data_IF_927380291195
#
_entry.id   IF_927380291195
#
_cell.length_a   1.000
_cell.length_b   1.000
_cell.length_c   1.000
_cell.angle_alpha   90.00
_cell.angle_beta   90.00
_cell.angle_gamma   90.00
#
_symmetry.space_group_name_H-M   'P 1'
#
loop_
_entity.id
_entity.type
_entity.pdbx_description
1 polymer ?
#
# COMPACT_ATOMS: atom_id res chain seq x y z
N UNK A 1 1.74 11.71 12.35
CA UNK A 1 2.78 11.12 10.89
C UNK A 1 4.16 11.67 10.97
N UNK A 2 5.42 11.67 11.05
CA UNK A 2 6.48 11.60 11.18
C UNK A 2 7.39 12.69 9.96
N UNK A 3 6.32 12.18 8.40
CA UNK A 3 6.63 12.79 7.28
C UNK A 3 6.90 14.18 7.25
N UNK A 4 7.95 15.15 6.75
CA UNK A 4 7.57 16.71 6.53
C UNK A 4 6.43 17.29 5.79
N UNK A 5 5.83 18.34 6.38
CA UNK A 5 4.69 19.09 5.52
C UNK A 5 5.12 18.90 3.80
N UNK A 6 5.96 19.73 2.86
CA UNK A 6 6.78 19.65 2.30
C UNK A 6 6.65 17.95 1.13
N UNK A 7 6.60 16.87 2.32
CA UNK A 7 7.27 16.16 1.28
C UNK A 7 5.63 14.92 1.10
N UNK A 8 4.59 15.53 2.11
CA UNK A 8 2.95 15.01 2.27
C UNK A 8 2.41 15.20 1.21
N UNK A 9 2.38 16.24 0.19
CA UNK A 9 1.70 16.46 -0.78
C UNK A 9 2.00 15.55 -1.81
N UNK A 10 3.58 15.34 -2.28
CA UNK A 10 4.02 14.72 -3.00
C UNK A 10 3.33 12.88 -3.07
N UNK A 11 3.34 13.01 -1.50
CA UNK A 11 2.96 11.35 -1.75
C UNK A 11 1.89 11.31 -1.52
N UNK A 12 0.29 12.16 -1.67
CA UNK A 12 -0.60 12.19 -1.75
C UNK A 12 -1.02 11.74 -0.01
N UNK A 13 -0.42 12.61 0.93
CA UNK A 13 -0.90 12.48 1.56
C UNK A 13 -1.53 13.92 2.54
N UNK A 14 -2.62 13.72 3.09
CA UNK A 14 -3.32 15.13 3.49
C UNK A 14 -2.84 16.20 4.49
N UNK A 15 -2.33 17.14 4.15
CA UNK A 15 -1.90 18.08 5.23
C UNK A 15 -2.37 18.12 6.44
N UNK A 16 -3.83 17.94 6.51
CA UNK A 16 -4.42 17.80 7.70
C UNK A 16 -4.36 16.54 8.61
N UNK A 17 -4.15 15.87 7.92
CA UNK A 17 -3.56 14.25 8.47
C UNK A 17 -2.76 14.42 9.74
N UNK A 18 -3.05 13.89 10.41
CA UNK A 18 -2.43 14.07 12.08
C UNK A 18 -1.91 12.44 12.21
N UNK A 19 -2.92 11.43 12.11
CA UNK A 19 -2.78 9.90 12.11
C UNK A 19 -3.42 9.47 10.70
N UNK A 20 -2.63 7.55 10.88
CA UNK A 20 -3.26 7.39 9.44
C UNK A 20 -3.63 5.73 10.08
N UNK A 21 -4.22 4.84 9.29
CA UNK A 21 -4.32 3.37 9.72
C UNK A 21 -4.20 2.41 7.88
N UNK A 22 -3.59 1.24 8.07
CA UNK A 22 -3.48 0.48 6.81
C UNK A 22 -5.15 -0.30 7.01
N UNK A 23 -5.85 -0.25 6.03
CA UNK A 23 -6.44 -1.70 6.25
C UNK A 23 -7.47 -2.12 4.91
N UNK A 24 -7.79 -3.25 4.96
CA UNK A 24 -8.42 -4.07 3.40
C UNK A 24 -9.34 -4.48 4.05
N UNK A 25 -10.91 -4.00 3.35
CA UNK A 25 -11.95 -4.54 3.98
C UNK A 25 -12.41 -5.60 3.49
N UNK A 26 -11.97 -5.77 2.43
CA UNK A 26 -12.50 -7.43 1.78
C UNK A 26 -11.26 -8.55 1.84
N UNK A 27 -11.67 -9.06 2.86
CA UNK A 27 -10.54 -10.52 2.84
C UNK A 27 -10.71 -11.64 1.71
N UNK A 28 -12.02 -11.37 1.01
CA UNK A 28 -12.11 -12.41 -0.03
C UNK A 28 -12.75 -12.32 -1.09
N UNK A 29 -12.42 -11.88 -2.03
CA UNK A 29 -12.81 -11.08 -2.97
C UNK A 29 -12.12 -12.60 -4.34
N UNK A 30 -13.24 -13.16 -4.88
CA UNK A 30 -13.34 -14.38 -5.99
C UNK A 30 -12.87 -13.76 -7.59
N UNK A 31 -13.38 -12.36 -7.46
CA UNK A 31 -12.98 -11.55 -8.54
C UNK A 31 -12.13 -10.22 -8.34
N UNK A 32 -11.47 -10.07 -8.89
CA UNK A 32 -11.54 -9.56 -10.35
C UNK A 32 -10.29 -9.60 -10.88
N UNK A 33 -9.62 -10.02 -11.73
CA UNK A 33 -8.29 -9.42 -13.11
C UNK A 33 -8.85 -8.43 -13.58
N UNK A 34 -9.87 -7.63 -13.57
CA UNK A 34 -10.60 -6.57 -14.49
C UNK A 34 -10.59 -5.19 -13.01
N UNK A 35 -10.35 -5.67 -12.47
CA UNK A 35 -9.76 -4.49 -11.13
C UNK A 35 -8.66 -3.44 -11.35
N UNK A 36 -7.44 -4.69 -11.87
CA UNK A 36 -6.65 -3.96 -12.22
C UNK A 36 -6.36 -2.44 -12.83
N UNK A 37 -7.44 -1.89 -13.56
CA UNK A 37 -7.22 -0.60 -14.35
C UNK A 37 -7.97 0.07 -13.54
N UNK A 38 -8.53 -0.06 -12.35
CA UNK A 38 -8.80 1.19 -11.38
C UNK A 38 -8.29 2.58 -10.91
N UNK A 39 -8.23 3.25 -11.22
CA UNK A 39 -7.60 4.41 -10.61
C UNK A 39 -8.25 5.04 -9.78
N UNK A 40 -9.60 4.51 -9.36
CA UNK A 40 -9.92 5.20 -8.47
C UNK A 40 -9.89 4.67 -7.14
N UNK A 41 -9.16 5.67 -6.10
CA UNK A 41 -8.63 4.92 -4.72
C UNK A 41 -9.92 4.19 -3.32
N UNK A 42 -11.44 4.54 -3.83
CA UNK A 42 -11.97 3.60 -3.47
C UNK A 42 -12.40 2.41 -3.45
N UNK A 43 -12.46 2.10 -4.92
CA UNK A 43 -12.38 0.85 -5.47
C UNK A 43 -11.24 -0.28 -5.83
N UNK A 44 -9.51 0.65 -5.44
CA UNK A 44 -8.16 0.30 -5.41
C UNK A 44 -8.10 -0.16 -3.84
N UNK A 45 -8.98 0.51 -2.57
CA UNK A 45 -9.20 0.26 -1.53
C UNK A 45 -9.79 -0.73 -1.39
N UNK A 46 -10.76 -1.08 -1.70
CA UNK A 46 -11.71 -2.22 -1.67
C UNK A 46 -11.09 -3.51 -2.11
N UNK A 47 -10.46 -3.46 -3.32
CA UNK A 47 -9.90 -4.31 -4.16
C UNK A 47 -8.49 -4.91 -3.26
N UNK A 48 -7.72 -3.94 -3.18
CA UNK A 48 -6.06 -4.18 -2.44
C UNK A 48 -5.61 -4.08 -1.12
N UNK A 49 -6.24 -2.88 -0.46
CA UNK A 49 -6.12 -2.20 0.53
C UNK A 49 -5.88 -0.64 0.45
N UNK A 50 -5.64 -0.24 1.36
CA UNK A 50 -4.86 1.09 1.36
C UNK A 50 -4.99 2.04 3.15
N UNK A 51 -4.51 3.22 2.63
CA UNK A 51 -4.22 4.06 4.16
C UNK A 51 -5.49 4.80 4.02
N UNK A 52 -5.59 4.99 5.30
CA UNK A 52 -7.47 5.70 5.58
C UNK A 52 -6.02 6.57 6.66
N UNK A 53 -6.45 8.13 6.24
CA UNK A 53 -5.84 9.29 7.10
C UNK A 53 -7.13 10.16 8.08
N UNK A 54 -6.63 10.05 8.90
CA UNK A 54 -7.61 10.68 9.86
C UNK A 54 -7.00 12.57 10.39
N UNK A 55 -7.72 13.19 10.53
CA UNK A 55 -7.59 14.93 11.38
C UNK A 55 -6.96 14.35 12.63
N UNK A 56 -7.24 15.52 13.50
CA UNK A 56 -7.02 15.80 15.50
C UNK A 56 -7.92 15.10 16.05
N UNK A 57 -9.06 15.19 15.17
CA UNK A 57 -10.38 14.32 15.87
C UNK A 57 -10.85 13.20 15.66
N UNK A 58 -9.57 12.49 14.92
CA UNK A 58 -10.10 11.53 14.71
C UNK A 58 -11.22 11.00 13.34
N UNK A 59 -11.74 11.99 12.69
CA UNK A 59 -12.72 11.82 11.79
C UNK A 59 -11.80 12.07 10.04
N UNK A 60 -11.89 11.07 9.42
CA UNK A 60 -11.44 10.36 8.16
C UNK A 60 -11.29 11.31 7.17
N UNK A 61 -10.17 12.24 6.85
CA UNK A 61 -10.10 13.03 5.93
C UNK A 61 -9.55 12.55 4.53
N UNK A 62 -9.11 11.48 3.87
CA UNK A 62 -8.63 10.91 2.95
C UNK A 62 -8.57 9.30 3.29
N UNK A 63 -9.15 8.72 2.05
CA UNK A 63 -8.97 6.84 1.67
C UNK A 63 -7.79 7.09 0.55
N UNK A 64 -7.14 6.59 0.56
CA UNK A 64 -5.97 6.28 0.03
C UNK A 64 -5.68 4.78 -0.81
N UNK A 65 -6.41 4.76 -1.91
CA UNK A 65 -6.42 2.75 -2.24
C UNK A 65 -4.97 2.54 -2.66
N UNK A 66 -4.86 1.45 -2.85
CA UNK A 66 -2.88 0.85 -3.10
C UNK A 66 -3.68 0.88 -4.92
N UNK A 67 -3.62 1.76 -5.65
CA UNK A 67 -3.59 1.70 -6.86
C UNK A 67 -2.81 1.01 -7.73
N UNK A 68 -3.06 0.12 -9.02
CA UNK A 68 -2.47 0.45 -9.76
C UNK A 68 -1.94 1.20 -10.56
N UNK A 69 -1.02 1.72 -10.48
CA UNK A 69 -0.52 3.86 -11.11
C UNK A 69 0.80 3.25 -11.30
N UNK A 70 1.44 3.69 -12.35
CA UNK A 70 3.13 4.41 -12.78
C UNK A 70 3.58 3.14 -11.91
N UNK A 71 4.00 1.99 -12.55
CA UNK A 71 4.38 1.17 -11.55
C UNK A 71 5.25 1.32 -10.25
N UNK A 72 5.14 0.47 -9.36
CA UNK A 72 5.91 0.81 -8.36
C UNK A 72 6.78 -1.04 -9.16
N UNK A 73 7.96 -1.05 -9.56
CA UNK A 73 8.36 -2.24 -9.99
C UNK A 73 9.76 -2.55 -9.36
N UNK A 74 9.19 -3.71 -8.81
CA UNK A 74 10.62 -4.17 -8.20
C UNK A 74 10.98 -5.65 -8.81
N UNK A 75 12.69 -4.95 -8.57
CA UNK A 75 13.33 -5.72 -9.45
C UNK A 75 14.31 -6.32 -8.83
N UNK A 76 14.68 -7.95 -9.27
CA UNK A 76 15.36 -8.71 -7.94
C UNK A 76 14.58 -9.83 -8.30
N UNK A 77 14.42 -10.89 -7.43
CA UNK A 77 15.73 -10.89 -6.48
C UNK A 77 17.20 -10.48 -6.58
N UNK A 78 18.08 -10.12 -5.79
CA UNK A 78 19.49 -9.63 -5.74
C UNK A 78 19.84 -10.55 -3.93
N UNK A 79 21.26 -10.97 -4.32
CA UNK A 79 21.85 -11.23 -3.63
C UNK A 79 22.59 -10.20 -2.81
N UNK A 80 22.26 -10.50 -1.27
CA UNK A 80 22.77 -9.51 -0.34
C UNK A 80 24.07 -9.66 0.09
N UNK A 81 24.26 -11.25 -0.29
CA UNK A 81 26.02 -11.87 0.22
C UNK A 81 26.89 -11.16 -1.29
N UNK A 82 28.28 -10.78 -1.11
CA UNK A 82 28.92 -10.60 -1.67
C UNK A 82 29.22 -9.18 -2.09
N UNK A 83 28.44 -8.27 -1.32
CA UNK A 83 28.83 -6.95 -1.37
C UNK A 83 28.67 -6.21 0.29
N UNK A 84 29.85 -5.90 0.39
CA UNK A 84 30.07 -5.59 1.90
C UNK A 84 29.95 -4.35 2.60
N UNK A 85 29.16 -3.35 1.67
CA UNK A 85 28.48 -2.14 2.11
C UNK A 85 26.97 -2.54 1.83
N UNK A 86 26.51 -3.11 1.78
CA UNK A 86 25.14 -4.19 1.56
C UNK A 86 24.75 -4.88 2.66
N UNK A 87 25.94 -5.24 2.94
CA UNK A 87 25.67 -6.50 4.18
C UNK A 87 25.77 -6.03 5.45
N UNK A 88 27.04 -4.16 5.78
CA UNK A 88 26.92 -3.89 6.95
C UNK A 88 25.59 -2.66 6.91
N UNK A 89 24.97 -2.62 5.91
CA UNK A 89 23.35 -1.77 6.13
C UNK A 89 22.93 -2.95 6.27
N UNK A 90 22.26 -4.11 5.87
CA UNK A 90 22.15 -5.55 6.44
C UNK A 90 22.02 -5.46 8.09
N UNK A 91 23.05 -5.25 8.06
CA UNK A 91 24.00 -5.10 9.95
C UNK A 91 22.97 -4.55 10.86
N UNK A 92 22.93 -2.91 9.87
CA UNK A 92 22.35 -1.59 10.62
C UNK A 92 20.75 -1.73 10.77
N UNK A 93 20.34 -2.88 10.11
CA UNK A 93 19.07 -2.50 10.06
C UNK A 93 18.77 -4.01 11.00
N UNK A 94 19.34 -4.88 11.13
CA UNK A 94 18.96 -5.99 12.01
C UNK A 94 19.10 -5.23 13.74
N UNK A 95 20.71 -4.33 13.84
CA UNK A 95 20.83 -4.06 14.71
C UNK A 95 19.52 -2.68 15.61
N UNK A 96 18.93 -2.12 14.50
CA UNK A 96 18.08 -1.07 14.73
C UNK A 96 16.50 -1.94 15.02
N UNK A 97 16.37 -3.28 14.92
CA UNK A 97 15.18 -4.29 15.07
C UNK A 97 13.90 -3.59 14.20
N UNK A 98 14.50 -3.61 13.12
CA UNK A 98 13.71 -3.25 11.55
C UNK A 98 13.18 -4.41 11.49
N UNK A 99 13.70 -5.73 11.21
CA UNK A 99 13.06 -6.63 10.58
C UNK A 99 12.34 -7.52 11.40
N UNK A 100 10.83 -7.62 10.77
CA UNK A 100 9.48 -8.32 11.37
C UNK A 100 10.30 -9.80 11.00
N UNK A 101 9.49 -10.65 11.80
CA UNK A 101 9.04 -12.01 11.86
C UNK A 101 7.61 -12.40 10.74
N UNK A 102 8.69 -12.98 9.79
CA UNK A 102 7.61 -13.65 8.38
C UNK A 102 5.94 -14.12 9.55
N UNK A 103 4.96 -13.46 9.38
CA UNK A 103 3.81 -14.42 9.92
C UNK A 103 3.36 -14.95 8.87
N UNK A 104 2.95 -14.78 7.74
CA UNK A 104 2.49 -15.99 6.42
C UNK A 104 2.75 -17.57 6.48
N UNK A 105 2.27 -18.59 6.91
CA UNK A 105 2.62 -19.84 6.85
C UNK A 105 3.19 -20.21 5.61
N UNK A 106 2.94 -20.25 4.46
CA UNK A 106 3.34 -20.33 3.20
C UNK A 106 4.58 -20.16 2.99
N UNK A 107 5.33 -18.70 3.70
CA UNK A 107 6.68 -18.35 3.48
C UNK A 107 7.87 -18.76 4.25
N UNK A 108 6.77 -19.42 6.04
CA UNK A 108 8.14 -19.37 6.61
C UNK A 108 9.00 -20.28 6.72
N UNK A 109 8.83 -21.56 6.03
CA UNK A 109 9.85 -22.59 5.88
C UNK A 109 11.22 -21.79 5.18
N UNK A 110 10.70 -20.85 4.14
CA UNK A 110 11.69 -20.34 3.39
C UNK A 110 12.15 -18.85 3.81
N UNK A 111 11.62 -18.22 4.61
CA UNK A 111 12.05 -17.08 5.06
C UNK A 111 11.77 -16.94 6.43
N UNK A 112 12.69 -16.10 7.53
CA UNK A 112 12.94 -15.62 9.02
C UNK A 112 11.95 -14.58 9.13
N UNK A 113 12.68 -13.70 8.73
CA UNK A 113 12.44 -12.29 8.89
C UNK A 113 12.24 -11.33 7.67
N UNK A 114 11.64 -10.01 7.47
CA UNK A 114 11.64 -9.40 6.22
C UNK A 114 11.68 -7.89 6.67
N UNK A 115 12.14 -6.89 5.95
CA UNK A 115 12.16 -5.63 6.04
C UNK A 115 12.29 -4.69 5.21
N UNK A 116 12.15 -3.16 5.29
CA UNK A 116 12.39 -2.37 5.15
C UNK A 116 13.87 -1.59 4.86
N UNK A 117 14.52 -1.55 3.73
CA UNK A 117 15.57 -1.09 3.48
C UNK A 117 15.57 0.91 3.12
N UNK A 118 15.38 1.27 4.07
CA UNK A 118 14.96 2.89 3.56
C UNK A 118 15.86 3.73 2.71
N UNK A 119 15.33 4.46 1.88
CA UNK A 119 15.77 5.17 0.76
C UNK A 119 17.70 5.78 1.20
N UNK A 120 18.17 5.72 0.22
CA UNK A 120 19.97 5.84 0.33
C UNK A 120 20.59 4.79 1.29
N UNK A 121 19.66 4.42 2.22
CA UNK A 121 20.71 2.70 2.79
C UNK A 121 21.32 2.04 1.97
N UNK A 122 20.74 1.82 0.63
CA UNK A 122 21.23 0.97 -0.59
C UNK A 122 21.97 1.69 -1.47
N UNK A 123 23.16 1.71 -1.96
CA UNK A 123 23.78 2.61 -3.08
C UNK A 123 22.91 2.12 -4.12
N UNK A 124 22.68 1.20 -4.24
CA UNK A 124 21.79 0.75 -5.99
C UNK A 124 20.05 0.81 -5.93
N UNK A 125 19.64 0.95 -4.93
CA UNK A 125 18.33 1.50 -4.48
C UNK A 125 17.74 2.64 -3.97
N UNK A 126 17.78 3.59 -4.21
CA UNK A 126 17.27 5.18 -4.45
C UNK A 126 16.14 5.40 -3.71
N UNK A 127 14.88 4.78 -3.66
CA UNK A 127 13.90 4.10 -2.83
C UNK A 127 13.61 2.97 -2.08
N UNK A 128 14.55 2.71 -1.70
CA UNK A 128 14.39 1.67 -0.72
C UNK A 128 14.52 0.30 -1.43
N UNK A 129 14.23 -0.79 -0.23
CA UNK A 129 13.94 -2.50 -0.93
C UNK A 129 13.38 -2.81 0.25
N UNK A 130 13.03 -4.34 -0.24
CA UNK A 130 12.18 -5.25 0.92
C UNK A 130 13.54 -6.07 1.16
N UNK A 131 14.08 -5.75 2.14
CA UNK A 131 14.82 -7.03 2.37
C UNK A 131 14.56 -8.43 3.33
N UNK A 132 15.15 -9.38 2.91
CA UNK A 132 14.52 -10.97 3.75
C UNK A 132 15.62 -11.67 3.81
N UNK A 133 15.91 -12.34 5.17
CA UNK A 133 16.40 -13.38 5.99
C UNK A 133 15.87 -14.78 5.72
N UNK A 134 16.82 -15.16 4.97
CA UNK A 134 16.35 -16.60 5.24
C UNK A 134 17.23 -17.67 5.93
N UNK A 135 17.00 -18.57 6.42
CA UNK A 135 17.93 -19.52 7.32
C UNK A 135 19.52 -19.76 6.86
N UNK A 136 19.37 -19.87 5.95
CA UNK A 136 21.16 -20.22 5.79
C UNK A 136 21.10 -18.18 5.32
N UNK A 137 22.44 -17.78 5.98
CA UNK A 137 22.44 -15.93 5.25
C UNK A 137 23.13 -15.81 3.89
N UNK A 138 23.56 -16.97 3.39
CA UNK A 138 23.66 -17.18 1.94
C UNK A 138 22.98 -16.67 0.55
N UNK A 139 21.57 -16.91 1.11
CA UNK A 139 20.20 -16.93 0.62
C UNK A 139 19.52 -15.61 0.83
N UNK A 140 20.10 -14.94 1.48
CA UNK A 140 19.69 -13.61 2.27
C UNK A 140 19.37 -12.92 0.35
N UNK A 141 18.17 -12.19 0.04
CA UNK A 141 17.98 -11.43 -0.19
C UNK A 141 17.17 -9.52 -0.68
N UNK A 142 17.88 -9.17 -1.44
CA UNK A 142 16.22 -7.95 -1.03
C UNK A 142 15.81 -7.55 -2.53
N UNK A 143 14.73 -7.09 -2.81
CA UNK A 143 14.47 -6.44 -4.20
C UNK A 143 14.10 -5.53 -3.86
N UNK A 144 14.63 -4.37 -5.12
CA UNK A 144 14.53 -2.97 -5.42
C UNK A 144 12.63 -2.74 -5.36
N UNK A 145 12.54 -1.30 -4.86
CA UNK A 145 11.50 -0.37 -5.79
C UNK A 145 12.54 0.35 -6.43
N UNK A 146 11.93 0.40 -7.73
CA UNK A 146 12.05 1.24 -9.18
C UNK A 146 10.57 1.90 -9.44
N UNK A 147 11.30 3.38 -10.06
CA UNK A 147 10.10 4.42 -10.50
C UNK A 147 10.33 3.50 -12.09
N UNK A 148 9.05 2.79 -12.57
CA UNK A 148 9.25 3.17 -14.15
C UNK A 148 9.25 4.76 -14.61
N UNK A 149 9.85 4.78 -15.47
CA UNK A 149 10.09 5.83 -16.26
C UNK A 149 8.46 6.32 -17.14
N UNK A 150 7.12 6.68 -16.66
CA UNK A 150 6.58 7.01 -17.86
C UNK A 150 5.32 8.12 -17.09
N UNK A 151 4.69 8.95 -17.51
CA UNK A 151 3.59 9.47 -18.76
C UNK A 151 2.16 9.60 -17.63
N UNK A 152 1.76 10.86 -17.75
CA UNK A 152 0.48 11.67 -16.79
C UNK A 152 -0.23 11.12 -17.05
N UNK A 153 -1.75 11.06 -16.55
CA UNK A 153 -3.03 11.71 -16.84
C UNK A 153 -4.21 10.81 -16.33
N UNK A 154 -4.84 10.66 -15.48
CA UNK A 154 -6.54 10.68 -15.62
C UNK A 154 -7.11 10.93 -14.12
N UNK A 155 -8.17 11.22 -14.33
CA UNK A 155 -9.09 11.64 -12.80
C UNK A 155 -10.17 11.45 -12.56
N UNK A 156 -10.80 10.90 -11.66
CA UNK A 156 -12.04 10.24 -10.64
C UNK A 156 -13.45 9.93 -11.11
N UNK A 157 -13.86 10.95 -11.98
CA UNK A 157 -15.41 11.23 -12.27
C UNK A 157 -15.69 10.16 -13.06
N UNK A 158 -15.40 9.29 -13.59
CA UNK A 158 -15.74 7.97 -14.20
C UNK A 158 -16.90 6.93 -13.77
N UNK A 159 -16.84 6.44 -12.36
CA UNK A 159 -17.36 5.21 -11.53
C UNK A 159 -18.69 5.87 -11.56
N UNK A 160 -19.17 6.80 -11.80
CA UNK A 160 -20.64 7.31 -10.78
C UNK A 160 -21.19 6.91 -10.05
N UNK A 161 -20.70 7.21 -8.72
CA UNK A 161 -20.70 6.71 -7.46
C UNK A 161 -20.59 7.63 -6.33
N UNK A 162 -21.32 7.93 -5.78
CA UNK A 162 -21.30 9.07 -4.81
C UNK A 162 -21.63 8.38 -3.11
N UNK A 163 -20.43 8.63 -2.20
CA UNK A 163 -20.44 7.99 -0.97
C UNK A 163 -21.35 9.23 -0.24
N UNK A 164 -21.23 9.13 1.23
CA UNK A 164 -21.67 9.53 2.29
C UNK A 164 -20.75 8.70 3.16
N UNK A 165 -20.95 9.75 4.42
CA UNK A 165 -20.03 9.35 5.57
C UNK A 165 -21.38 9.87 6.70
N UNK A 166 -21.37 8.89 7.58
CA UNK A 166 -21.89 9.35 9.17
C UNK A 166 -21.44 8.37 9.82
N UNK A 167 -21.57 8.93 11.19
CA UNK A 167 -20.98 8.29 12.46
C UNK A 167 -20.26 7.27 12.32
N UNK A 168 -19.16 7.19 11.72
CA UNK A 168 -18.19 6.19 11.63
C UNK A 168 -19.06 5.18 10.29
N UNK A 169 -19.68 5.24 9.59
CA UNK A 169 -19.72 4.56 8.63
C UNK A 169 -19.34 5.41 7.45
N UNK A 170 -19.24 4.47 6.39
CA UNK A 170 -19.42 5.04 4.36
C UNK A 170 -19.95 4.24 4.04
N UNK A 171 -21.14 4.94 3.40
CA UNK A 171 -22.08 3.83 2.89
C UNK A 171 -22.69 4.50 1.26
N UNK A 172 -23.33 3.88 0.27
CA UNK A 172 -23.36 4.59 -1.00
C UNK A 172 -24.66 5.35 -1.10
N UNK A 173 -24.34 6.43 -1.15
CA UNK A 173 -25.23 7.95 -0.89
C UNK A 173 -26.52 7.45 -2.47
N UNK A 174 -25.17 6.99 -4.11
CA UNK A 174 -26.13 7.35 -5.17
C UNK A 174 -25.12 6.45 -5.96
N UNK A 175 -26.02 5.19 -6.69
CA UNK A 175 -25.02 4.62 -7.60
C UNK A 175 -25.67 5.20 -9.26
N UNK A 176 -24.80 5.22 -10.20
CA UNK A 176 -25.08 5.39 -11.50
C UNK A 176 -25.74 3.84 -12.00
N UNK A 177 -26.70 3.95 -12.74
CA UNK A 177 -27.28 3.05 -13.47
C UNK A 177 -25.87 1.96 -14.17
N UNK A 178 -24.98 2.95 -14.80
CA UNK A 178 -24.03 2.41 -15.69
C UNK A 178 -23.03 2.43 -15.14
N UNK A 179 -22.97 2.23 -13.43
CA UNK A 179 -21.59 1.99 -12.37
C UNK A 179 -21.15 0.90 -12.65
N UNK A 180 -20.02 0.42 -13.22
CA UNK A 180 -19.56 -1.64 -13.02
C UNK A 180 -19.50 -1.66 -11.53
N UNK A 181 -19.85 -1.20 -10.72
CA UNK A 181 -20.14 -1.69 -9.01
C UNK A 181 -21.09 -2.30 -8.65
N UNK A 182 -22.28 -2.18 -9.72
CA UNK A 182 -23.52 -2.87 -9.68
C UNK A 182 -23.69 -3.93 -9.90
N UNK A 183 -22.53 -4.90 -10.84
CA UNK A 183 -21.92 -5.77 -11.24
C UNK A 183 -21.43 -6.80 -9.68
N UNK A 184 -20.99 -5.71 -8.45
CA UNK A 184 -20.46 -6.69 -7.66
C UNK A 184 -21.98 -6.83 -6.17
N UNK A 185 -22.78 -6.66 -6.52
CA UNK A 185 -23.69 -6.51 -5.90
C UNK A 185 -24.28 -4.78 -4.98
N UNK A 186 -23.39 -4.04 -4.97
CA UNK A 186 -23.59 -3.35 -4.41
C UNK A 186 -24.56 -1.96 -4.84
N UNK A 187 -25.86 -1.85 -4.28
CA UNK A 187 -26.41 -0.82 -4.32
C UNK A 187 -26.43 0.64 -3.33
N UNK A 188 -27.72 1.09 -3.43
CA UNK A 188 -27.89 2.78 -2.35
C UNK A 188 -28.10 2.06 -1.33
N UNK A 189 -27.29 2.45 -0.56
CA UNK A 189 -27.44 1.95 0.86
C UNK A 189 -26.58 1.34 1.58
N UNK A 190 -26.01 0.49 0.69
CA UNK A 190 -24.88 -0.60 1.43
C UNK A 190 -23.98 0.11 1.63
N UNK A 191 -23.81 -0.19 3.49
CA UNK A 191 -22.62 0.71 4.37
C UNK A 191 -21.62 -0.72 3.26
N UNK A 192 -20.34 0.27 2.65
CA UNK A 192 -19.09 -0.39 2.89
C UNK A 192 -18.21 -0.64 3.46
N UNK A 193 -18.53 0.31 4.65
CA UNK A 193 -17.46 0.06 6.34
C UNK A 193 -18.03 0.88 7.06
N UNK A 194 -18.06 0.12 8.81
CA UNK A 194 -18.22 0.06 9.50
C UNK A 194 -17.42 -0.16 10.35
N UNK A 195 -17.16 1.27 11.40
CA UNK A 195 -16.01 0.96 12.68
C UNK A 195 -16.43 0.39 13.57
N UNK A 196 -15.90 -0.51 14.01
CA UNK A 196 -16.07 -1.09 15.66
C UNK A 196 -15.53 -0.82 17.28
#
# INVERSE_FOLDING_TARGET
LTCPWSERAQIHIPLDAHSFVWAHPVLETRAASSWLAAENDLICFLAYGGYVYFDENDDIVKINGIKVGADLDFTGPYALAGDEKRMRAFAAIQAADRLKVVTLTALKPHMQRFGWVLPGEFEDCPLGAFVYQYPDPRHNRYIKMEVPEFGRDMAAEDLGVQLEFMYQQAYVASISNCSPLKALGIKRGDTIWKWS
#
